data_IF_095996097843
#
_entry.id   IF_095996097843
#
_cell.length_a   1.000
_cell.length_b   1.000
_cell.length_c   1.000
_cell.angle_alpha   90.00
_cell.angle_beta   90.00
_cell.angle_gamma   90.00
#
_symmetry.space_group_name_H-M   'P 1'
#
loop_
_entity.id
_entity.type
_entity.pdbx_description
1 polymer ?
#
# COMPACT_ATOMS: atom_id res chain seq x y z
N UNK A 1 -28.65 20.24 -26.62
CA UNK A 1 -28.87 18.40 -26.32
C UNK A 1 -27.36 17.94 -25.36
N UNK A 2 -28.09 17.51 -23.94
CA UNK A 2 -27.18 17.63 -22.98
C UNK A 2 -26.52 16.05 -23.34
N UNK A 3 -25.08 16.14 -23.11
CA UNK A 3 -24.36 15.00 -22.78
C UNK A 3 -24.45 14.26 -21.29
N UNK A 4 -25.13 13.61 -21.16
CA UNK A 4 -25.52 12.65 -20.01
C UNK A 4 -24.24 12.12 -19.50
N UNK A 5 -23.28 13.05 -18.38
CA UNK A 5 -22.48 12.27 -17.83
C UNK A 5 -22.92 10.68 -17.66
N UNK A 6 -21.96 9.93 -18.20
CA UNK A 6 -22.14 8.35 -17.69
C UNK A 6 -21.23 8.70 -16.78
N UNK A 7 -21.88 8.31 -15.44
CA UNK A 7 -21.86 7.19 -14.60
C UNK A 7 -20.44 6.41 -14.78
N UNK A 8 -19.25 6.76 -14.86
CA UNK A 8 -18.74 6.16 -14.76
C UNK A 8 -17.92 5.33 -13.11
N UNK A 9 -18.34 4.03 -13.46
CA UNK A 9 -18.42 2.95 -12.18
C UNK A 9 -17.31 2.34 -12.57
N UNK A 10 -16.45 1.84 -11.42
CA UNK A 10 -15.61 0.79 -11.56
C UNK A 10 -15.93 -0.46 -11.41
N UNK A 11 -14.95 -1.65 -11.40
CA UNK A 11 -15.15 -2.83 -11.46
C UNK A 11 -15.29 -3.12 -9.79
N UNK A 12 -16.16 -3.78 -9.93
CA UNK A 12 -16.60 -4.51 -8.20
C UNK A 12 -15.49 -5.35 -7.96
N UNK A 13 -15.11 -5.38 -6.81
CA UNK A 13 -13.83 -6.22 -5.97
C UNK A 13 -14.62 -6.84 -4.41
N UNK A 14 -14.30 -7.97 -4.49
CA UNK A 14 -14.67 -8.54 -3.63
C UNK A 14 -14.32 -8.04 -2.20
N UNK A 15 -14.96 -8.22 -0.68
CA UNK A 15 -14.25 -7.54 0.42
C UNK A 15 -13.53 -9.05 1.07
N UNK A 16 -12.05 -8.70 1.18
CA UNK A 16 -11.32 -9.34 2.48
C UNK A 16 -11.67 -8.95 3.67
N UNK A 17 -11.80 -10.17 5.08
CA UNK A 17 -13.50 -9.60 6.20
C UNK A 17 -12.16 -9.95 7.15
N UNK A 18 -12.43 -9.29 8.27
CA UNK A 18 -11.58 -9.54 9.44
C UNK A 18 -10.16 -10.05 9.45
N UNK A 19 -9.44 -9.35 8.87
CA UNK A 19 -8.18 -9.43 9.18
C UNK A 19 -6.94 -8.72 9.78
N UNK A 20 -5.80 -9.27 9.85
CA UNK A 20 -4.81 -8.78 10.99
C UNK A 20 -4.29 -7.74 9.91
N UNK A 21 -3.26 -6.16 9.93
CA UNK A 21 -2.89 -5.12 9.83
C UNK A 21 -1.92 -4.99 10.77
N UNK A 22 -0.56 -4.60 10.39
CA UNK A 22 0.35 -4.05 10.85
C UNK A 22 1.09 -2.88 10.46
N UNK A 23 1.13 -2.40 11.17
CA UNK A 23 2.08 -1.25 11.00
C UNK A 23 3.26 -0.43 10.12
N UNK A 24 3.71 0.11 9.32
CA UNK A 24 4.80 0.45 8.61
C UNK A 24 4.83 1.65 8.43
N UNK A 25 6.26 2.43 7.88
CA UNK A 25 5.98 3.71 7.58
C UNK A 25 7.68 3.95 6.98
N UNK A 26 7.24 5.20 5.91
CA UNK A 26 8.76 5.54 4.82
C UNK A 26 9.72 5.92 5.61
N UNK A 27 10.90 5.14 5.76
CA UNK A 27 11.98 5.55 6.42
C UNK A 27 12.36 4.55 7.45
N UNK A 28 11.07 3.64 7.84
CA UNK A 28 11.60 2.67 8.69
C UNK A 28 13.20 2.01 8.58
N UNK A 29 13.72 1.35 9.80
CA UNK A 29 15.00 0.38 9.72
C UNK A 29 14.26 -0.70 10.56
N UNK A 30 13.48 -1.93 10.54
CA UNK A 30 13.56 -2.61 11.28
C UNK A 30 13.94 -4.01 11.34
N UNK A 31 15.19 -4.17 10.32
CA UNK A 31 15.85 -5.57 10.39
C UNK A 31 17.31 -4.86 9.65
N UNK A 32 18.08 -4.08 9.56
CA UNK A 32 19.52 -3.47 8.64
C UNK A 32 19.90 -4.68 8.46
N UNK A 33 20.08 -5.83 8.64
CA UNK A 33 20.47 -7.06 8.26
C UNK A 33 19.84 -8.06 7.47
N UNK A 34 18.17 -7.64 7.47
CA UNK A 34 17.23 -8.67 6.27
C UNK A 34 17.21 -7.46 4.89
N UNK A 35 16.72 -8.01 4.03
CA UNK A 35 17.15 -7.79 2.88
C UNK A 35 15.11 -6.79 2.58
N UNK A 36 14.57 -7.11 3.61
CA UNK A 36 12.99 -6.24 3.16
C UNK A 36 13.08 -5.86 4.78
N UNK A 37 14.06 -5.87 5.29
CA UNK A 37 13.93 -5.20 6.82
C UNK A 37 13.79 -3.46 7.11
N UNK A 38 13.92 -2.72 5.82
CA UNK A 38 13.85 -1.14 5.63
C UNK A 38 12.96 -1.10 4.78
N UNK A 39 12.09 0.32 5.10
CA UNK A 39 11.08 0.86 4.54
C UNK A 39 11.40 2.58 3.73
N UNK A 40 12.98 2.39 3.90
CA UNK A 40 13.46 3.63 2.97
C UNK A 40 13.52 3.45 1.47
N UNK A 41 13.11 2.00 1.10
CA UNK A 41 13.10 1.80 -0.18
C UNK A 41 11.70 0.76 -0.33
N UNK A 42 11.06 0.79 -1.42
CA UNK A 42 10.13 -0.12 -1.61
C UNK A 42 10.04 -1.23 -2.99
N UNK A 43 9.12 -2.34 -2.93
CA UNK A 43 9.06 -3.07 -3.92
C UNK A 43 9.26 -2.43 -5.29
N UNK A 44 8.38 -1.24 -5.31
CA UNK A 44 7.90 -0.24 -6.35
C UNK A 44 9.53 0.59 -6.27
N UNK A 45 9.62 1.40 -5.76
CA UNK A 45 10.79 2.67 -5.46
C UNK A 45 11.94 2.18 -4.92
N UNK A 46 13.05 2.19 -6.05
CA UNK A 46 14.51 2.58 -4.78
C UNK A 46 14.61 3.30 -4.25
N UNK A 47 13.86 4.63 -4.23
CA UNK A 47 14.60 5.77 -3.58
C UNK A 47 13.12 6.31 -3.09
N UNK A 48 12.20 5.48 -2.47
CA UNK A 48 11.24 5.58 -1.56
C UNK A 48 11.10 7.01 -0.47
N UNK A 49 12.21 6.76 0.14
CA UNK A 49 12.32 7.81 0.92
C UNK A 49 12.63 9.39 0.60
N UNK A 50 13.38 9.27 -0.20
CA UNK A 50 13.68 10.51 -1.13
C UNK A 50 12.58 11.32 -1.75
N UNK A 51 12.34 10.27 -2.44
CA UNK A 51 10.97 10.64 -3.27
C UNK A 51 9.65 10.80 -2.58
N UNK A 52 9.32 10.41 -1.48
CA UNK A 52 8.14 10.36 -0.56
C UNK A 52 8.50 12.00 0.41
N UNK A 53 9.97 12.40 0.45
CA UNK A 53 9.92 13.52 0.52
C UNK A 53 10.86 13.42 2.22
N UNK A 54 11.30 12.00 2.71
CA UNK A 54 11.61 11.76 4.01
C UNK A 54 10.94 10.75 5.16
N UNK A 55 11.25 11.32 6.08
CA UNK A 55 10.64 10.19 7.39
C UNK A 55 9.03 10.70 7.40
N UNK A 56 8.09 9.64 7.40
CA UNK A 56 6.66 9.53 7.38
C UNK A 56 6.41 9.80 9.12
N UNK A 57 7.02 10.46 9.47
CA UNK A 57 7.38 10.77 11.38
C UNK A 57 7.88 11.40 11.85
N UNK A 58 8.42 11.22 13.06
CA UNK A 58 9.66 12.38 13.46
C UNK A 58 10.86 11.26 13.52
N UNK A 59 11.97 12.52 13.56
CA UNK A 59 13.25 11.85 13.61
C UNK A 59 13.55 11.85 15.37
N UNK A 60 13.83 10.55 15.53
CA UNK A 60 14.37 10.53 17.12
C UNK A 60 15.85 9.82 17.16
N UNK A 61 17.11 10.43 17.27
CA UNK A 61 18.32 9.92 17.60
C UNK A 61 18.68 9.50 15.99
N UNK A 62 18.21 10.32 15.12
CA UNK A 62 18.43 9.91 14.30
C UNK A 62 17.90 9.36 13.32
N UNK A 63 17.21 8.12 13.83
CA UNK A 63 16.16 7.26 13.63
C UNK A 63 14.62 7.95 13.12
N UNK A 64 13.83 7.44 12.32
CA UNK A 64 12.69 7.57 11.97
C UNK A 64 11.97 6.65 12.13
N UNK A 65 10.96 7.80 13.64
CA UNK A 65 9.81 6.78 13.85
C UNK A 65 8.79 7.30 13.35
N UNK A 66 7.74 6.26 13.91
CA UNK A 66 5.78 6.84 13.84
C UNK A 66 5.81 7.97 14.54
N UNK A 67 4.51 8.28 14.70
CA UNK A 67 3.76 9.00 15.16
C UNK A 67 2.17 9.42 15.14
N UNK A 68 1.58 9.36 16.29
CA UNK A 68 0.02 9.91 16.24
C UNK A 68 -0.42 10.86 14.95
N UNK A 69 -1.08 10.10 14.69
CA UNK A 69 -2.48 11.03 13.48
C UNK A 69 -2.86 11.33 13.83
N UNK A 70 -4.04 12.63 13.25
CA UNK A 70 -4.85 13.16 13.54
C UNK A 70 -5.42 13.88 12.61
N UNK A 71 -6.96 13.84 12.98
CA UNK A 71 -8.14 14.62 11.61
C UNK A 71 -7.77 15.97 11.22
N UNK A 72 -7.41 16.82 12.44
CA UNK A 72 -6.71 18.69 12.26
C UNK A 72 -5.75 18.53 11.00
N UNK A 73 -4.94 18.07 10.67
CA UNK A 73 -4.20 18.41 9.76
C UNK A 73 -4.49 16.98 8.15
N UNK A 74 -5.75 16.42 8.42
CA UNK A 74 -5.69 15.57 7.70
C UNK A 74 -4.89 14.08 7.61
N UNK A 75 -4.49 13.91 8.91
CA UNK A 75 -3.34 12.68 9.04
C UNK A 75 -2.59 12.63 8.82
N UNK A 76 -2.04 13.71 7.91
CA UNK A 76 -0.31 13.66 7.32
C UNK A 76 0.75 14.12 8.32
N UNK A 77 2.12 14.01 7.66
CA UNK A 77 3.39 14.17 8.31
C UNK A 77 3.16 15.31 9.58
N UNK A 78 3.78 15.66 10.85
CA UNK A 78 3.82 16.71 10.82
C UNK A 78 5.16 17.77 11.30
N UNK A 79 6.23 16.10 10.99
CA UNK A 79 7.73 17.08 10.54
C UNK A 79 7.64 17.40 9.53
N UNK A 80 7.04 16.78 8.20
CA UNK A 80 7.11 17.30 7.36
C UNK A 80 6.40 17.32 5.86
N UNK A 81 6.10 17.77 4.79
CA UNK A 81 4.98 17.53 3.74
C UNK A 81 5.41 16.99 2.84
N UNK A 82 4.46 15.87 2.54
CA UNK A 82 4.95 14.50 1.89
C UNK A 82 5.19 14.99 0.35
N UNK A 83 5.70 14.22 -0.60
CA UNK A 83 5.52 14.77 -2.05
C UNK A 83 4.37 13.53 -2.81
N UNK A 84 4.25 12.41 -1.78
CA UNK A 84 3.77 10.84 -2.50
C UNK A 84 2.58 11.12 -1.44
N UNK A 85 1.81 9.82 -1.84
CA UNK A 85 0.08 10.06 -0.70
C UNK A 85 0.67 9.39 0.41
N UNK A 86 0.10 9.85 1.71
CA UNK A 86 1.00 9.58 3.10
C UNK A 86 -0.21 8.62 3.46
N UNK A 87 -1.55 8.14 2.53
CA UNK A 87 -2.19 7.02 3.00
C UNK A 87 -1.62 6.11 1.89
N UNK A 88 -0.63 5.00 2.09
CA UNK A 88 -0.29 3.90 1.65
C UNK A 88 -0.59 2.59 2.27
N UNK A 89 -0.42 1.69 1.91
CA UNK A 89 -0.50 -0.15 1.96
C UNK A 89 0.90 -0.96 1.41
N UNK A 90 0.34 -2.38 1.94
CA UNK A 90 1.12 -2.84 1.05
C UNK A 90 0.37 -4.41 1.34
N UNK A 91 0.29 -5.67 0.05
CA UNK A 91 -0.33 -6.56 0.14
C UNK A 91 0.97 -7.51 -0.23
N UNK A 92 0.68 -8.87 -0.38
CA UNK A 92 1.42 -10.02 0.05
C UNK A 92 1.30 -10.32 -1.36
N UNK A 93 1.95 -9.57 -2.45
CA UNK A 93 2.38 -9.48 -3.82
C UNK A 93 3.27 -8.81 -4.70
N UNK A 94 4.45 -9.55 -4.48
CA UNK A 94 5.57 -8.47 -5.58
C UNK A 94 5.08 -8.93 -7.14
N UNK A 95 4.41 -8.38 -7.69
CA UNK A 95 4.35 -8.65 -9.21
C UNK A 95 5.13 -7.93 -10.14
N UNK A 96 6.45 -7.84 -9.61
CA UNK A 96 7.98 -7.13 -10.29
C UNK A 96 9.12 -8.34 -10.01
N UNK A 97 9.31 -8.28 -8.48
CA UNK A 97 10.85 -9.12 -8.33
C UNK A 97 10.54 -10.02 -7.46
N UNK A 98 9.44 -10.20 -7.48
CA UNK A 98 8.98 -12.18 -6.89
C UNK A 98 8.65 -12.79 -8.13
N UNK A 99 9.28 -13.43 -8.47
CA UNK A 99 9.32 -14.37 -9.43
C UNK A 99 8.44 -15.22 -9.35
N UNK A 100 7.54 -15.78 -8.83
CA UNK A 100 6.01 -16.72 -8.40
C UNK A 100 5.20 -15.93 -8.29
N UNK A 101 5.32 -14.50 -7.61
CA UNK A 101 3.90 -13.80 -8.32
C UNK A 101 4.31 -13.21 -9.60
N UNK A 102 5.02 -12.64 -9.87
CA UNK A 102 5.72 -12.47 -11.65
C UNK A 102 5.19 -13.19 -12.56
N UNK A 103 5.22 -14.71 -12.00
CA UNK A 103 4.30 -15.48 -13.24
C UNK A 103 3.15 -15.48 -13.49
N UNK A 104 2.19 -15.14 -12.03
CA UNK A 104 0.71 -14.97 -11.94
C UNK A 104 0.36 -14.03 -12.11
N UNK A 105 0.96 -13.11 -13.05
CA UNK A 105 0.49 -11.43 -13.47
C UNK A 105 -0.67 -11.27 -13.91
N UNK A 106 -0.88 -12.86 -14.99
CA UNK A 106 -2.26 -12.90 -15.62
C UNK A 106 -3.60 -12.98 -14.82
N UNK A 107 -3.52 -13.54 -13.67
CA UNK A 107 -4.58 -13.31 -12.33
C UNK A 107 -5.39 -12.31 -11.86
N UNK A 108 -4.47 -11.39 -12.34
CA UNK A 108 -4.77 -9.85 -11.42
C UNK A 108 -5.58 -9.38 -12.51
N UNK A 109 -6.37 -8.94 -11.69
CA UNK A 109 -8.30 -8.75 -12.11
C UNK A 109 -8.27 -7.65 -13.80
N UNK A 110 -7.26 -6.92 -13.47
CA UNK A 110 -6.94 -5.84 -14.73
C UNK A 110 -5.55 -5.70 -15.51
N UNK A 111 -5.31 -6.99 -15.31
CA UNK A 111 -3.99 -7.24 -16.77
C UNK A 111 -4.35 -6.61 -17.72
N UNK A 112 -5.97 -7.24 -18.58
CA UNK A 112 -6.14 -6.80 -19.89
C UNK A 112 -7.13 -5.10 -20.03
N UNK A 113 -6.80 -4.86 -18.61
CA UNK A 113 -7.61 -2.88 -18.93
C UNK A 113 -6.75 -2.02 -19.80
N UNK A 114 -7.45 -1.16 -20.48
CA UNK A 114 -6.84 -0.34 -21.11
C UNK A 114 -5.67 0.75 -19.82
N UNK A 115 -4.49 0.89 -20.06
CA UNK A 115 -2.74 1.12 -19.38
C UNK A 115 -2.01 -0.34 -18.92
N UNK A 116 -2.70 -1.14 -18.71
CA UNK A 116 -2.45 -2.28 -18.17
C UNK A 116 -2.12 -3.23 -19.04
N UNK A 117 -2.54 -3.37 -20.12
CA UNK A 117 -2.85 -4.64 -21.17
C UNK A 117 -1.18 -4.76 -21.68
N UNK A 118 -0.90 -5.76 -22.00
CA UNK A 118 0.31 -5.95 -23.15
C UNK A 118 1.29 -5.50 -22.21
N UNK A 119 1.55 -5.10 -20.34
CA UNK A 119 2.59 -5.41 -19.68
C UNK A 119 2.99 -7.08 -19.19
N UNK A 120 2.74 -7.95 -19.38
CA UNK A 120 2.30 -9.66 -18.87
C UNK A 120 4.17 -9.45 -18.41
N UNK A 121 4.72 -9.81 -19.42
CA UNK A 121 6.08 -10.24 -19.21
C UNK A 121 7.38 -8.59 -18.95
N UNK A 122 6.24 -7.62 -18.66
CA UNK A 122 7.46 -5.93 -18.44
C UNK A 122 7.70 -6.41 -16.83
N UNK A 123 9.13 -6.91 -16.91
CA UNK A 123 9.14 -6.51 -15.22
C UNK A 123 9.76 -4.60 -14.87
N UNK A 124 9.62 -3.80 -15.54
CA UNK A 124 9.21 -2.19 -15.50
C UNK A 124 7.93 -1.59 -15.34
N UNK A 125 6.93 -2.63 -15.32
CA UNK A 125 5.83 -2.04 -15.13
C UNK A 125 5.20 -2.85 -13.69
N UNK A 126 4.69 -2.62 -13.00
CA UNK A 126 3.57 -3.14 -11.65
C UNK A 126 2.43 -3.03 -12.31
N UNK A 127 1.72 -3.71 -11.84
CA UNK A 127 0.16 -3.73 -11.75
C UNK A 127 -0.31 -3.82 -10.69
N UNK A 128 0.39 -3.23 -9.86
CA UNK A 128 -0.17 -3.38 -7.91
C UNK A 128 0.01 -1.84 -7.59
N UNK A 129 1.53 -0.97 -8.39
CA UNK A 129 2.19 0.47 -7.47
C UNK A 129 0.92 1.65 -7.85
N UNK A 130 0.49 1.76 -6.96
CA UNK A 130 -0.10 3.07 -6.98
C UNK A 130 -2.22 2.48 -7.27
N UNK A 131 -2.54 1.15 -7.38
CA UNK A 131 -3.98 0.79 -6.92
C UNK A 131 -4.30 1.13 -5.97
N UNK A 132 -5.94 1.89 -5.77
CA UNK A 132 -6.22 1.93 -4.48
C UNK A 132 -6.94 0.80 -4.02
N UNK A 133 -6.94 0.86 -2.39
CA UNK A 133 -7.57 -0.11 -1.60
C UNK A 133 -8.71 0.91 -0.95
N UNK A 134 -9.67 0.08 -0.41
CA UNK A 134 -10.49 0.40 0.37
C UNK A 134 -10.60 -0.12 1.88
N UNK A 135 -10.31 0.38 2.90
CA UNK A 135 -10.48 -0.15 4.15
C UNK A 135 -11.30 -0.14 5.32
N UNK A 136 -11.51 -1.03 6.10
CA UNK A 136 -12.96 -0.98 7.22
C UNK A 136 -12.16 -0.98 8.41
N UNK A 137 -12.57 -0.52 9.60
CA UNK A 137 -12.25 -0.95 10.92
C UNK A 137 -13.64 -0.20 11.86
N UNK A 138 -14.13 -0.93 12.87
CA UNK A 138 -15.05 -0.40 13.78
C UNK A 138 -15.91 0.97 13.26
N UNK A 139 -16.18 0.62 12.17
CA UNK A 139 -17.13 1.92 11.38
C UNK A 139 -16.32 2.99 10.30
N UNK A 140 -15.55 2.90 10.73
CA UNK A 140 -14.40 3.69 10.02
C UNK A 140 -13.98 3.79 8.73
N UNK A 141 -13.69 4.38 7.50
CA UNK A 141 -13.78 3.87 6.10
C UNK A 141 -12.75 4.92 5.54
N UNK A 142 -10.94 4.38 5.28
CA UNK A 142 -10.20 5.17 4.84
C UNK A 142 -10.12 4.19 3.06
N UNK A 143 -9.22 4.73 2.37
CA UNK A 143 -8.79 4.63 1.16
C UNK A 143 -6.98 4.83 0.99
N UNK A 144 -6.14 3.93 0.60
CA UNK A 144 -5.21 4.06 0.43
C UNK A 144 -4.49 3.47 -1.17
N UNK A 145 -3.42 4.06 -0.87
CA UNK A 145 -2.85 3.70 -2.42
C UNK A 145 -1.44 2.57 -1.97
N UNK A 146 -1.51 1.25 -2.64
CA UNK A 146 -0.54 0.45 -2.79
C UNK A 146 0.82 1.08 -3.07
N UNK A 147 1.71 1.05 -2.12
CA UNK A 147 3.13 1.78 -2.03
C UNK A 147 4.09 0.74 -2.23
N UNK A 148 4.11 -0.39 -1.77
CA UNK A 148 4.83 -1.75 -1.44
C UNK A 148 4.30 -2.92 -1.26
N UNK A 149 4.97 -3.97 -1.56
CA UNK A 149 4.60 -5.42 -0.64
C UNK A 149 5.32 -5.75 0.29
N UNK A 150 4.20 -6.63 0.56
CA UNK A 150 4.54 -7.59 2.22
C UNK A 150 2.78 -7.67 2.57
N UNK A 151 2.77 -7.91 4.08
CA UNK A 151 4.07 -8.35 4.98
C UNK A 151 4.19 -9.63 4.88
N UNK A 152 5.75 -10.42 4.64
CA UNK A 152 6.34 -11.57 4.86
C UNK A 152 5.99 -12.62 3.53
N UNK A 153 4.94 -12.77 2.78
CA UNK A 153 4.92 -13.36 1.77
C UNK A 153 4.72 -12.16 0.87
N UNK A 154 4.87 -13.10 -0.54
CA UNK A 154 5.48 -11.99 -1.56
C UNK A 154 4.82 -12.27 -2.87
N UNK A 155 3.99 -13.98 -2.71
CA UNK A 155 3.06 -14.25 -3.80
C UNK A 155 1.49 -14.54 -3.38
N UNK A 156 1.41 -14.43 -2.23
CA UNK A 156 -0.10 -14.93 -2.03
C UNK A 156 -1.18 -14.08 -3.06
N UNK A 157 -1.12 -14.61 -4.12
CA UNK A 157 -2.27 -14.55 -5.03
C UNK A 157 -3.52 -14.96 -4.83
N UNK A 158 -4.17 -16.15 -4.41
CA UNK A 158 -4.87 -16.50 -3.84
C UNK A 158 -5.75 -15.80 -2.69
N UNK A 159 -4.93 -15.15 -1.55
CA UNK A 159 -5.64 -14.11 -0.92
C UNK A 159 -5.60 -12.94 -1.69
N UNK A 160 -4.95 -12.09 -2.00
CA UNK A 160 -4.75 -11.08 -3.37
C UNK A 160 -6.01 -11.28 -3.96
N UNK A 161 -6.00 -11.61 -4.82
CA UNK A 161 -7.00 -12.09 -5.61
C UNK A 161 -7.62 -13.18 -5.73
N UNK A 162 -8.39 -14.03 -4.56
CA UNK A 162 -9.01 -14.85 -4.62
C UNK A 162 -10.57 -14.92 -3.90
N UNK A 163 -11.38 -14.99 -3.63
CA UNK A 163 -12.94 -14.97 -3.19
C UNK A 163 -13.24 -14.00 -1.86
N UNK A 164 -12.28 -13.65 -1.36
CA UNK A 164 -12.57 -13.12 -0.58
C UNK A 164 -12.63 -13.88 0.89
N UNK A 165 -12.69 -15.48 1.29
CA UNK A 165 -12.71 -16.33 2.20
C UNK A 165 -11.22 -16.99 2.50
N UNK A 166 -10.52 -16.73 1.51
CA UNK A 166 -9.44 -17.15 1.54
C UNK A 166 -8.15 -16.26 2.54
N UNK A 167 -7.95 -16.38 3.47
CA UNK A 167 -6.81 -15.73 4.66
C UNK A 167 -5.57 -15.27 4.22
N UNK A 168 -4.35 -14.82 4.08
CA UNK A 168 -3.31 -14.92 4.15
C UNK A 168 -2.61 -16.26 4.51
N UNK A 169 -1.49 -16.45 3.69
CA UNK A 169 -0.87 -17.77 3.73
C UNK A 169 0.28 -17.46 5.15
N UNK A 170 0.55 -16.40 5.30
CA UNK A 170 1.61 -15.91 6.30
C UNK A 170 0.92 -16.51 7.75
N UNK A 171 1.80 -17.08 8.47
CA UNK A 171 1.87 -17.05 10.14
C UNK A 171 2.64 -16.03 10.94
N UNK A 172 3.46 -15.27 10.04
CA UNK A 172 4.41 -14.15 10.89
C UNK A 172 3.38 -13.15 10.97
N UNK A 173 4.09 -12.23 11.90
CA UNK A 173 3.12 -11.14 12.41
C UNK A 173 1.72 -11.21 13.07
N UNK A 174 1.35 -12.26 13.34
CA UNK A 174 0.05 -12.52 14.09
C UNK A 174 -0.93 -13.02 12.87
N UNK A 175 -0.28 -13.17 11.69
CA UNK A 175 -0.63 -13.55 10.26
C UNK A 175 -1.03 -12.36 9.49
N UNK A 176 -0.69 -11.51 9.52
CA UNK A 176 -0.78 -9.93 8.87
C UNK A 176 -1.42 -10.64 7.27
N UNK A 177 -2.07 -9.65 6.81
CA UNK A 177 -2.48 -9.87 5.52
C UNK A 177 -2.10 -8.17 4.56
N UNK A 178 -1.51 -7.38 5.33
CA UNK A 178 -1.33 -5.97 4.89
C UNK A 178 -0.61 -5.00 6.09
N UNK A 179 0.49 -4.54 5.66
CA UNK A 179 0.91 -3.12 6.39
C UNK A 179 0.30 -2.21 5.70
N UNK A 180 -0.19 -1.19 7.25
CA UNK A 180 -0.94 0.22 6.57
C UNK A 180 0.05 0.92 7.45
N UNK A 181 -0.17 2.61 6.19
CA UNK A 181 0.80 3.49 6.85
C UNK A 181 0.35 4.39 8.22
N UNK A 182 1.30 5.10 9.00
CA UNK A 182 0.81 6.33 9.85
C UNK A 182 -0.91 7.00 9.91
N UNK A 183 -1.34 6.74 8.73
CA UNK A 183 -2.30 7.86 8.02
C UNK A 183 -3.41 7.00 8.22
N UNK A 184 -2.96 6.23 7.85
CA UNK A 184 -4.30 4.69 7.91
C UNK A 184 -4.42 4.31 9.05
N UNK A 185 -3.80 3.88 10.00
CA UNK A 185 -3.64 3.62 11.41
C UNK A 185 -4.77 4.83 12.24
N UNK A 186 -4.22 6.23 11.74
CA UNK A 186 -4.68 7.06 12.84
C UNK A 186 -6.33 7.47 11.71
N UNK A 187 -6.41 7.89 10.28
CA UNK A 187 -7.95 7.29 9.35
C UNK A 187 -8.55 6.24 10.44
N UNK A 188 -8.53 5.52 10.52
CA UNK A 188 -9.29 3.87 10.88
C UNK A 188 -9.30 4.05 12.37
N UNK A 189 -8.52 4.69 13.65
CA UNK A 189 -8.74 4.92 14.81
C UNK A 189 -8.05 3.60 15.58
N UNK A 190 -6.37 2.71 14.87
CA UNK A 190 -6.17 2.09 15.33
C UNK A 190 -5.53 2.08 16.68
N UNK A 191 -5.65 0.88 18.10
CA UNK A 191 -5.44 1.49 19.42
C UNK A 191 -3.72 1.97 19.15
N UNK A 192 -3.06 1.07 18.40
CA UNK A 192 -1.74 0.86 18.67
C UNK A 192 -1.04 1.79 17.64
N UNK A 193 -0.04 2.64 17.56
CA UNK A 193 0.85 3.00 16.83
C UNK A 193 1.34 2.27 16.04
N UNK A 194 2.13 1.34 16.35
CA UNK A 194 3.41 0.53 15.78
C UNK A 194 2.94 -0.39 16.97
N UNK A 195 2.01 -1.77 15.79
CA UNK A 195 1.54 -2.69 16.21
C UNK A 195 0.64 -3.91 15.70
N UNK A 196 -0.13 -4.05 15.89
CA UNK A 196 -0.81 -5.01 15.31
C UNK A 196 -2.40 -4.89 14.99
N UNK A 197 -3.13 -4.73 14.40
CA UNK A 197 -4.61 -4.81 14.83
C UNK A 197 -5.13 -6.04 13.98
N UNK A 198 -6.34 -6.16 14.71
CA UNK A 198 -6.82 -7.34 14.03
C UNK A 198 -8.65 -6.68 13.60
N UNK A 199 -9.61 -7.23 12.93
CA UNK A 199 -10.55 -6.99 12.36
C UNK A 199 -10.34 -5.91 11.21
N UNK A 200 -9.48 -5.97 10.65
CA UNK A 200 -9.40 -4.69 9.50
C UNK A 200 -9.83 -5.61 8.12
N UNK A 201 -11.10 -4.93 7.55
CA UNK A 201 -11.56 -5.28 6.14
C UNK A 201 -11.02 -4.61 4.95
N UNK A 202 -10.57 -5.59 4.24
CA UNK A 202 -10.31 -4.48 2.89
C UNK A 202 -10.38 -4.86 1.42
N UNK A 203 -10.57 -4.18 0.71
CA UNK A 203 -11.12 -4.82 -0.82
C UNK A 203 -10.20 -3.69 -1.91
N UNK A 204 -10.19 -3.88 -3.43
CA UNK A 204 -9.24 -3.11 -4.23
C UNK A 204 -10.60 -2.23 -5.06
N UNK A 205 -10.37 -0.86 -5.14
CA UNK A 205 -11.66 -0.32 -5.45
C UNK A 205 -10.65 0.69 -7.13
N UNK A 206 -11.32 0.85 -7.69
CA UNK A 206 -10.98 1.79 -8.94
C UNK A 206 -10.65 3.11 -8.34
N UNK A 207 -9.54 4.20 -9.29
CA UNK A 207 -9.64 5.55 -9.08
C UNK A 207 -11.05 6.56 -9.18
N UNK A 208 -12.04 5.89 -10.00
CA UNK A 208 -13.20 6.42 -10.20
C UNK A 208 -14.06 6.69 -9.26
N UNK A 209 -13.76 5.38 -7.94
CA UNK A 209 -14.81 5.02 -7.24
C UNK A 209 -14.38 5.60 -5.75
N UNK A 210 -13.03 5.84 -6.08
CA UNK A 210 -12.45 6.96 -4.36
C UNK A 210 -12.93 8.23 -4.73
N UNK A 211 -13.50 8.11 -3.07
CA UNK A 211 -14.46 9.20 -2.64
C UNK A 211 -13.46 10.38 -2.79
N UNK A 212 -14.11 11.87 -2.58
CA UNK A 212 -12.83 12.55 -1.81
C UNK A 212 -12.84 12.20 -0.58
N UNK A 213 -11.41 12.91 -0.29
CA UNK A 213 -11.30 12.59 1.61
C UNK A 213 -9.66 12.93 1.35
N UNK A 214 -9.45 12.99 3.22
CA UNK A 214 -7.62 13.73 2.94
C UNK A 214 -6.34 12.67 1.80
N UNK A 215 -7.11 11.36 1.74
CA UNK A 215 -6.19 10.63 1.01
C UNK A 215 -6.22 11.25 -0.15
N UNK A 216 -6.70 11.76 -0.91
CA UNK A 216 -6.65 12.61 -1.96
C UNK A 216 -6.22 14.17 -2.22
N UNK A 217 -5.53 14.09 -1.25
CA UNK A 217 -5.01 15.43 -1.07
C UNK A 217 -3.63 15.39 -1.76
N UNK A 218 -3.03 14.39 -1.86
CA UNK A 218 -1.71 14.38 -2.53
C UNK A 218 -1.53 12.55 -3.02
N UNK A 219 -1.77 12.70 -4.51
CA UNK A 219 -1.87 10.75 -4.93
C UNK A 219 -0.90 10.69 -5.45
N UNK A 220 0.27 10.07 -5.40
CA UNK A 220 0.95 8.95 -6.16
C UNK A 220 1.10 8.61 -7.55
N UNK A 221 0.99 9.55 -8.43
CA UNK A 221 1.05 9.31 -10.15
C UNK A 221 2.32 8.45 -10.37
N UNK A 222 3.72 8.10 -9.61
CA UNK A 222 5.14 7.66 -10.22
C UNK A 222 4.95 6.13 -10.41
N UNK A 223 5.20 5.86 -11.24
CA UNK A 223 5.07 3.79 -11.73
C UNK A 223 6.27 3.37 -10.45
N UNK A 224 6.81 2.26 -11.25
CA UNK A 224 7.72 1.65 -11.18
C UNK A 224 8.99 2.03 -11.04
N UNK A 225 9.56 2.23 -10.07
CA UNK A 225 11.39 2.73 -10.73
C UNK A 225 12.51 2.24 -9.76
N UNK A 226 13.10 1.27 -10.38
CA UNK A 226 14.15 0.98 -9.58
C UNK A 226 15.45 1.18 -10.47
N UNK A 227 15.61 2.12 -11.57
CA UNK A 227 16.44 2.39 -12.94
C UNK A 227 17.46 2.76 -12.47
N UNK A 228 17.91 3.56 -11.37
CA UNK A 228 19.24 3.90 -10.42
C UNK A 228 19.66 2.83 -9.42
N UNK A 229 18.83 1.45 -8.80
CA UNK A 229 19.75 0.81 -8.11
C UNK A 229 19.22 0.95 -6.29
N UNK A 230 18.22 2.93 -6.73
CA UNK A 230 18.22 3.08 -5.12
C UNK A 230 19.39 3.28 -4.56
N UNK A 231 19.72 3.97 -2.78
CA UNK A 231 20.96 4.18 -2.68
C UNK A 231 21.73 3.23 -2.07
N UNK A 232 23.18 3.21 -2.46
CA UNK A 232 23.38 1.98 -2.30
C UNK A 232 24.04 2.02 -0.51
N UNK A 233 23.05 1.14 -0.08
CA UNK A 233 23.29 0.84 1.22
C UNK A 233 21.88 0.00 1.16
N UNK A 234 21.91 -1.66 1.18
CA UNK A 234 21.15 -2.40 2.82
C UNK A 234 22.83 -2.64 3.03
#
# INVERSE_FOLDING_TARGET
>A
MGLSAKNLRGRKYLWHLCLVATTFWVGEIYDPAAADGSQVISAYDGWWYERFGGCDGVIEDGVCQTEPRTAENGFFPTSMTPKQNPFYLDLPFDDVNNDAAFAQRGRIPWADDPGYAGNLENREFSYMKNRWVQLQYKGSTCYAQIQDAGPAEYDDVDYVFGDGNTGPKSTRFNGAGMDVSPAVVGCLGFTELNGTQTGVSWRFVDDVDVPDGPWKTIVTGSGYDWSSGGPAAK
#
